data_IF_545496974558
#
_entry.id   IF_545496974558
#
_cell.length_a   1.000
_cell.length_b   1.000
_cell.length_c   1.000
_cell.angle_alpha   90.00
_cell.angle_beta   90.00
_cell.angle_gamma   90.00
#
_symmetry.space_group_name_H-M   'P 1'
#
loop_
_entity.id
_entity.type
_entity.pdbx_description
1 polymer ?
#
# COMPACT_ATOMS: atom_id res chain seq x y z
N UNK A 1 -5.77 -11.12 16.31
CA UNK A 1 -5.19 -9.64 16.47
C UNK A 1 -4.46 -9.35 15.18
N UNK A 2 -4.89 -8.50 13.80
CA UNK A 2 -4.50 -8.34 12.45
C UNK A 2 -3.64 -6.81 12.79
N UNK A 3 -2.48 -6.75 11.95
CA UNK A 3 -2.11 -6.03 12.14
C UNK A 3 -1.86 -5.39 10.45
N UNK A 4 -1.61 -3.55 10.46
CA UNK A 4 -1.02 -3.76 9.11
C UNK A 4 0.19 -2.84 8.70
N UNK A 5 0.42 -3.66 7.54
CA UNK A 5 2.08 -3.00 7.31
C UNK A 5 1.81 -1.60 7.02
N UNK A 6 3.21 -0.45 7.54
CA UNK A 6 3.03 0.92 7.73
C UNK A 6 4.21 1.24 7.44
N UNK A 7 4.13 3.13 7.48
CA UNK A 7 5.39 3.90 7.28
C UNK A 7 6.10 3.73 8.55
N UNK A 8 5.19 3.47 10.04
CA UNK A 8 5.37 3.98 11.53
C UNK A 8 4.73 2.90 12.40
N UNK A 9 5.15 2.55 13.24
CA UNK A 9 4.23 2.22 14.17
C UNK A 9 3.16 3.10 15.06
N UNK A 10 1.86 2.58 15.17
CA UNK A 10 0.92 3.37 15.52
C UNK A 10 -0.11 2.45 15.45
N UNK A 11 -1.69 2.80 16.34
CA UNK A 11 -3.23 2.34 15.57
C UNK A 11 -3.59 3.06 14.69
N UNK A 12 -3.75 2.44 13.58
CA UNK A 12 -4.26 2.75 12.22
C UNK A 12 -5.91 2.38 12.30
N UNK A 13 -6.66 3.78 11.79
CA UNK A 13 -7.88 3.57 11.79
C UNK A 13 -8.25 2.39 10.48
N UNK A 14 -9.26 1.59 10.78
CA UNK A 14 -9.43 1.28 9.17
C UNK A 14 -11.27 0.98 9.40
N UNK A 15 -11.06 2.27 8.00
CA UNK A 15 -12.61 2.34 7.18
C UNK A 15 -13.05 1.09 6.48
N UNK A 16 -14.38 0.54 6.79
CA UNK A 16 -14.63 -0.42 6.00
C UNK A 16 -15.30 -0.37 4.94
N UNK A 17 -14.55 -0.73 3.53
CA UNK A 17 -15.30 -1.54 2.40
C UNK A 17 -14.62 -2.80 1.88
N UNK A 18 -14.32 -3.64 2.60
CA UNK A 18 -13.76 -4.92 2.40
C UNK A 18 -14.68 -5.90 2.31
N UNK A 19 -15.07 -6.26 1.14
CA UNK A 19 -16.42 -7.34 0.74
C UNK A 19 -17.60 -6.89 0.19
N UNK A 20 -17.73 -6.25 -1.56
CA UNK A 20 -18.25 -6.20 -2.26
C UNK A 20 -17.86 -6.45 -3.56
N UNK A 21 -18.21 -7.93 -3.90
CA UNK A 21 -17.65 -7.89 -5.41
C UNK A 21 -17.69 -9.40 -5.75
N UNK A 22 -18.29 -10.14 -4.70
CA UNK A 22 -18.58 -11.74 -5.50
C UNK A 22 -19.57 -12.23 -5.58
N UNK A 23 -20.76 -10.75 -5.67
CA UNK A 23 -22.53 -11.09 -5.88
C UNK A 23 -22.89 -10.75 -7.31
N UNK A 24 -22.77 -10.64 -8.53
CA UNK A 24 -23.23 -9.54 -9.44
C UNK A 24 -24.56 -9.23 -9.32
N UNK A 25 -25.08 -8.19 -9.20
CA UNK A 25 -26.19 -7.60 -8.57
C UNK A 25 -25.92 -6.07 -9.26
N UNK A 26 -26.82 -5.68 -10.09
CA UNK A 26 -27.04 -4.49 -11.01
C UNK A 26 -27.77 -3.46 -9.34
N UNK A 27 -27.28 -2.64 -9.15
CA UNK A 27 -28.04 -1.35 -8.50
C UNK A 27 -28.24 -0.50 -9.51
N UNK A 28 -29.02 -0.18 -9.74
CA UNK A 28 -29.99 0.91 -10.51
C UNK A 28 -29.04 2.28 -9.54
N UNK A 29 -29.22 3.43 -10.60
CA UNK A 29 -28.17 4.32 -9.78
C UNK A 29 -30.05 5.24 -10.05
N UNK A 30 -30.12 6.04 -8.24
CA UNK A 30 -31.88 6.77 -8.19
C UNK A 30 -30.34 8.21 -7.63
N UNK A 31 -30.62 8.82 -8.41
CA UNK A 31 -30.51 10.59 -8.24
C UNK A 31 -31.35 10.93 -6.90
N UNK A 32 -31.08 11.36 -5.97
CA UNK A 32 -31.31 11.89 -5.04
C UNK A 32 -30.23 13.03 -4.24
N UNK A 33 -29.97 14.31 -4.69
CA UNK A 33 -29.81 15.77 -4.28
C UNK A 33 -30.23 15.60 -2.57
N UNK A 34 -29.16 15.27 -1.69
CA UNK A 34 -29.51 15.78 -0.25
C UNK A 34 -28.18 15.88 0.42
N UNK A 35 -28.04 17.30 0.57
CA UNK A 35 -27.37 18.28 1.92
C UNK A 35 -26.98 17.58 2.59
N UNK A 36 -25.95 16.37 3.18
CA UNK A 36 -25.74 15.62 4.03
C UNK A 36 -24.24 16.23 4.60
N UNK A 37 -24.63 16.92 5.79
CA UNK A 37 -23.70 17.08 6.70
C UNK A 37 -22.58 16.41 6.79
N UNK A 38 -21.25 16.61 6.43
CA UNK A 38 -20.15 15.87 6.21
C UNK A 38 -19.78 15.40 7.69
N UNK A 39 -20.56 14.21 8.53
CA UNK A 39 -20.26 13.45 9.71
C UNK A 39 -18.86 12.85 9.01
N UNK A 40 -18.00 12.87 9.40
CA UNK A 40 -16.34 11.94 9.61
C UNK A 40 -17.08 10.44 9.60
N UNK A 41 -16.91 9.54 8.86
CA UNK A 41 -17.04 8.36 8.80
C UNK A 41 -16.33 7.43 10.14
N UNK A 42 -17.03 6.64 11.20
CA UNK A 42 -16.64 5.73 12.18
C UNK A 42 -15.93 5.04 11.77
N UNK A 43 -14.19 5.05 12.34
CA UNK A 43 -13.77 3.61 11.50
C UNK A 43 -14.46 2.37 12.30
N UNK A 44 -13.85 1.52 11.52
CA UNK A 44 -14.79 0.00 11.87
C UNK A 44 -13.91 -0.81 13.46
N UNK A 45 -12.79 -0.60 12.94
CA UNK A 45 -11.62 -0.97 13.93
C UNK A 45 -10.62 -0.40 13.47
N UNK A 46 -9.52 -0.33 14.88
CA UNK A 46 -8.16 0.30 14.90
C UNK A 46 -7.17 -1.22 15.12
N UNK A 47 -6.42 -1.29 14.35
CA UNK A 47 -5.01 -2.02 13.94
C UNK A 47 -3.62 -1.77 14.56
N UNK A 48 -3.36 -2.65 14.65
CA UNK A 48 -1.81 -2.19 15.18
C UNK A 48 -1.05 -2.24 13.29
N UNK A 49 0.17 -0.47 13.39
CA UNK A 49 0.99 -0.39 12.75
C UNK A 49 1.90 -1.35 12.64
N UNK A 50 2.75 -1.58 11.53
CA UNK A 50 3.39 -1.83 11.69
C UNK A 50 4.88 -1.43 10.79
N UNK A 51 5.95 -0.87 11.16
CA UNK A 51 6.83 0.02 10.34
C UNK A 51 8.08 -1.20 9.88
N UNK A 52 7.61 -1.32 8.62
CA UNK A 52 8.12 -2.31 7.80
C UNK A 52 9.73 -2.15 7.97
N UNK A 53 9.84 -0.86 7.33
CA UNK A 53 11.67 -0.40 7.13
C UNK A 53 12.34 -0.64 8.42
N UNK A 54 12.14 -0.75 9.65
CA UNK A 54 13.05 -0.38 10.56
C UNK A 54 12.65 -2.43 11.27
N UNK A 55 11.77 -3.00 10.56
CA UNK A 55 11.44 -4.24 10.74
C UNK A 55 12.77 -4.55 9.88
N UNK A 56 12.39 -4.50 8.81
CA UNK A 56 13.42 -5.40 7.54
C UNK A 56 15.14 -4.83 7.88
N UNK A 57 15.22 -3.80 8.60
CA UNK A 57 16.57 -3.49 8.70
C UNK A 57 17.22 -4.39 10.24
N UNK A 58 16.29 -4.53 11.22
CA UNK A 58 16.47 -5.32 12.18
C UNK A 58 16.55 -7.06 11.92
N UNK A 59 16.07 -7.63 11.10
CA UNK A 59 15.83 -8.58 10.74
C UNK A 59 16.86 -9.55 9.50
N UNK A 60 17.28 -8.76 8.59
CA UNK A 60 18.23 -9.15 7.64
C UNK A 60 19.92 -8.42 7.51
N UNK A 61 20.19 -8.62 7.06
CA UNK A 61 21.71 -8.28 6.90
C UNK A 61 21.90 -7.70 5.14
N UNK A 62 23.11 -7.38 5.13
CA UNK A 62 23.30 -7.51 3.53
C UNK A 62 23.93 -8.54 3.22
N UNK A 63 24.68 -9.54 3.94
CA UNK A 63 24.98 -10.82 3.43
C UNK A 63 23.76 -11.44 3.10
N UNK A 64 22.51 -11.58 3.45
CA UNK A 64 20.95 -11.99 2.95
C UNK A 64 20.45 -11.78 1.63
N UNK A 65 19.94 -12.79 0.89
CA UNK A 65 19.27 -13.13 -0.59
C UNK A 65 18.09 -12.72 -0.24
N UNK A 66 17.69 -11.31 -0.16
CA UNK A 66 16.03 -11.16 0.17
C UNK A 66 15.12 -10.73 -0.94
N UNK A 67 14.02 -11.45 -0.73
CA UNK A 67 12.86 -11.60 -2.18
C UNK A 67 11.59 -11.21 -1.06
N UNK A 68 11.20 -9.94 -1.93
CA UNK A 68 9.74 -9.40 -1.30
C UNK A 68 8.54 -9.56 -2.12
N UNK A 69 7.82 -10.34 -1.29
CA UNK A 69 6.23 -9.95 -2.42
C UNK A 69 5.43 -9.15 -1.57
N UNK A 70 4.91 -8.00 -2.03
CA UNK A 70 4.01 -6.87 -1.76
C UNK A 70 2.54 -6.70 -2.77
N UNK A 71 1.63 -6.11 -1.74
CA UNK A 71 0.57 -6.19 -1.97
C UNK A 71 -0.41 -5.49 -0.83
N UNK A 72 -0.14 -4.65 -0.55
CA UNK A 72 -0.98 -3.19 0.68
C UNK A 72 -1.54 -2.53 0.00
N UNK A 73 -2.83 -2.53 -1.08
CA UNK A 73 -3.52 -1.99 -1.15
C UNK A 73 -4.30 -0.83 -0.72
N UNK A 74 -2.74 -0.36 -1.99
CA UNK A 74 -2.68 1.07 -2.07
C UNK A 74 -1.30 2.28 -0.95
N UNK A 75 -0.69 1.44 -0.22
CA UNK A 75 0.30 1.76 0.99
C UNK A 75 1.41 1.61 0.29
N UNK A 76 1.15 1.49 -0.81
CA UNK A 76 2.86 0.33 -1.55
C UNK A 76 3.76 1.91 -2.14
N UNK A 77 2.87 3.26 -2.20
CA UNK A 77 3.72 3.95 -2.96
C UNK A 77 4.00 5.07 -1.57
N UNK A 78 3.84 4.54 -0.54
CA UNK A 78 4.25 5.68 0.55
C UNK A 78 5.40 4.54 1.27
N UNK A 79 5.41 3.27 1.25
CA UNK A 79 6.08 2.48 2.03
C UNK A 79 7.66 2.35 1.05
N UNK A 80 7.47 2.15 0.04
CA UNK A 80 8.12 2.30 -1.08
C UNK A 80 9.26 3.37 -1.16
N UNK A 81 8.27 4.63 -1.41
CA UNK A 81 9.09 6.04 -1.02
C UNK A 81 10.14 6.04 0.01
N UNK A 82 9.24 5.60 1.43
CA UNK A 82 10.15 5.50 2.35
C UNK A 82 11.26 4.63 2.57
N UNK A 83 11.31 3.51 2.20
CA UNK A 83 12.63 2.15 1.99
C UNK A 83 13.47 2.76 0.84
N UNK A 84 13.25 3.72 -0.36
CA UNK A 84 14.38 4.46 -0.94
C UNK A 84 14.84 5.49 -0.39
N UNK A 85 13.96 6.05 0.69
CA UNK A 85 14.43 7.56 0.92
C UNK A 85 15.61 7.29 1.99
N UNK A 86 15.36 6.28 2.89
CA UNK A 86 15.84 5.55 4.04
C UNK A 86 17.05 4.79 3.55
N UNK A 87 17.33 4.46 1.91
CA UNK A 87 18.11 3.33 1.87
C UNK A 87 18.18 2.12 2.13
N UNK A 88 17.08 1.31 3.06
CA UNK A 88 16.58 0.03 3.40
C UNK A 88 16.45 -0.62 2.21
N UNK A 89 15.64 0.33 0.93
CA UNK A 89 15.93 -0.51 -0.30
C UNK A 89 16.70 -1.55 -0.99
N UNK A 90 17.83 -1.12 -0.35
CA UNK A 90 19.04 -2.14 -0.86
C UNK A 90 19.36 -3.60 -0.22
N UNK A 91 18.31 -3.56 0.84
CA UNK A 91 19.06 -4.89 1.81
C UNK A 91 17.38 -5.44 1.00
N UNK A 92 16.73 -5.23 0.11
CA UNK A 92 15.67 -6.27 -1.08
C UNK A 92 16.65 -6.58 -2.20
N UNK A 93 16.81 -7.72 -2.49
CA UNK A 93 17.81 -8.20 -4.30
C UNK A 93 16.00 -8.40 -5.29
N UNK A 94 15.35 -8.54 -4.44
CA UNK A 94 13.74 -8.95 -6.05
C UNK A 94 12.43 -8.84 -5.15
N UNK A 95 11.72 -7.84 -6.01
CA UNK A 95 10.57 -6.93 -5.14
C UNK A 95 9.60 -7.59 -6.10
N UNK A 96 8.56 -8.11 -5.75
CA UNK A 96 7.39 -8.45 -6.60
C UNK A 96 6.46 -7.62 -5.96
N UNK A 97 5.98 -6.41 -6.52
CA UNK A 97 4.82 -5.25 -6.14
C UNK A 97 3.28 -5.38 -6.85
N UNK A 98 2.16 -5.35 -6.24
CA UNK A 98 1.21 -5.44 -6.95
C UNK A 98 0.94 -3.47 -7.09
N UNK A 99 1.22 -2.84 -7.55
CA UNK A 99 1.42 -1.31 -7.65
C UNK A 99 -0.61 -0.92 -7.82
N UNK A 100 -1.02 -0.27 -6.46
CA UNK A 100 -2.03 0.15 -7.19
C UNK A 100 -2.23 1.59 -7.14
N UNK A 101 -2.37 1.45 -8.58
CA UNK A 101 -2.78 3.06 -8.93
C UNK A 101 -3.93 3.45 -9.50
N UNK A 102 -5.25 3.73 -8.74
CA UNK A 102 -6.23 3.67 -9.49
C UNK A 102 -7.30 4.11 -8.02
N UNK A 103 -7.99 5.13 -8.51
CA UNK A 103 -9.12 5.84 -7.63
C UNK A 103 -9.92 4.93 -6.52
N UNK A 104 -9.75 3.83 -6.31
CA UNK A 104 -10.07 2.42 -5.50
C UNK A 104 -9.49 2.32 -4.44
N UNK A 105 -8.17 3.30 -4.55
CA UNK A 105 -7.03 3.19 -3.01
C UNK A 105 -7.83 3.93 -2.22
N UNK A 106 -7.83 3.65 -0.92
CA UNK A 106 -8.25 4.26 0.61
C UNK A 106 -7.97 5.75 0.26
N UNK A 107 -6.21 5.37 -0.31
CA UNK A 107 -6.07 7.03 -0.01
C UNK A 107 -6.15 7.95 -0.96
N UNK A 108 -7.18 7.70 -1.97
CA UNK A 108 -7.74 8.34 -3.12
C UNK A 108 -6.34 8.99 -3.73
N UNK A 109 -5.16 8.56 -3.93
CA UNK A 109 -3.65 9.20 -4.51
C UNK A 109 -4.31 9.19 -6.28
N UNK A 110 -4.31 10.71 -6.47
CA UNK A 110 -4.22 10.47 -8.31
C UNK A 110 -2.41 10.00 -8.94
N UNK A 111 -3.00 8.86 -8.31
CA UNK A 111 -1.37 8.41 -9.22
C UNK A 111 -1.96 7.28 -10.30
N UNK A 112 -1.24 6.98 -11.57
CA UNK A 112 -1.22 6.42 -12.61
C UNK A 112 -0.13 5.64 -12.69
N UNK A 113 -0.36 4.32 -13.43
CA UNK A 113 0.40 3.47 -13.93
C UNK A 113 1.99 3.52 -14.31
N UNK A 114 1.91 5.13 -14.73
CA UNK A 114 2.90 5.75 -15.32
C UNK A 114 4.21 6.21 -13.74
N UNK A 115 3.34 6.43 -12.52
CA UNK A 115 4.22 6.61 -11.78
C UNK A 115 4.31 5.51 -10.81
N UNK A 116 3.64 4.16 -10.93
CA UNK A 116 4.37 3.26 -10.79
C UNK A 116 5.24 2.68 -11.74
N UNK A 117 5.59 2.73 -12.85
CA UNK A 117 6.72 2.32 -13.62
C UNK A 117 7.79 3.39 -13.34
N UNK A 118 7.47 4.67 -13.00
CA UNK A 118 8.47 5.81 -12.89
C UNK A 118 9.52 4.87 -10.93
N UNK A 119 8.90 4.75 -10.30
CA UNK A 119 9.31 4.09 -8.92
C UNK A 119 9.52 3.16 -9.21
N UNK A 120 9.48 1.73 -9.89
CA UNK A 120 9.82 0.57 -10.66
C UNK A 120 11.45 0.92 -10.98
N UNK A 121 11.49 2.18 -12.14
CA UNK A 121 12.78 2.56 -12.63
C UNK A 121 13.57 3.08 -11.87
N UNK A 122 13.11 4.13 -10.71
CA UNK A 122 14.27 4.56 -9.76
C UNK A 122 15.01 3.37 -8.88
N UNK A 123 13.93 2.54 -8.18
CA UNK A 123 14.63 1.05 -7.64
C UNK A 123 15.36 -0.21 -8.26
N UNK A 124 15.36 0.23 -9.80
CA UNK A 124 15.76 -0.76 -10.32
C UNK A 124 17.51 -0.28 -10.78
N UNK A 125 17.00 1.26 -10.19
CA UNK A 125 18.72 2.23 -10.42
C UNK A 125 19.55 1.88 -9.35
N UNK A 126 18.97 1.52 -8.10
CA UNK A 126 19.64 1.22 -7.36
C UNK A 126 20.02 -0.13 -6.72
N UNK A 127 20.04 -0.82 -7.67
CA UNK A 127 20.20 -2.32 -7.86
C UNK A 127 19.27 -3.47 -7.66
N UNK A 128 17.89 -2.84 -7.10
CA UNK A 128 16.91 -4.09 -6.84
C UNK A 128 16.23 -4.36 -8.62
N UNK A 129 16.10 -5.78 -8.55
CA UNK A 129 15.24 -5.99 -9.35
C UNK A 129 13.81 -6.26 -8.93
N UNK A 130 13.08 -5.62 -9.80
CA UNK A 130 11.32 -5.30 -9.73
C UNK A 130 10.57 -5.96 -10.57
N UNK A 131 9.59 -6.47 -10.25
CA UNK A 131 8.50 -7.11 -10.93
C UNK A 131 7.14 -6.59 -10.48
N UNK A 132 6.48 -5.92 -11.74
CA UNK A 132 5.18 -6.09 -11.66
C UNK A 132 4.28 -7.06 -11.24
N UNK A 133 3.25 -7.03 -10.31
CA UNK A 133 2.54 -8.65 -9.73
C UNK A 133 1.14 -7.99 -9.85
N UNK A 134 0.17 -9.23 -10.24
CA UNK A 134 -0.80 -9.39 -10.37
C UNK A 134 -1.69 -10.34 -10.20
#
# INVERSE_FOLDING_TARGET
>A
MGYALWTKRGRLPVYGTLMKNLSGKNAKEVTARRRRSRRRPKPRMTVEAYDFDNWLRSTVTEEDFVVVKLDIEGAEHELLAKLMKSGTIALIDELFVECHYNKWSMMRMDKTRRHCLQLFGSMRGMGVVVHEWF
#
